data_IF_321776991711
#
_entry.id   IF_321776991711
#
_cell.length_a   1.000
_cell.length_b   1.000
_cell.length_c   1.000
_cell.angle_alpha   90.00
_cell.angle_beta   90.00
_cell.angle_gamma   90.00
#
_symmetry.space_group_name_H-M   'P 1'
#
loop_
_entity.id
_entity.type
_entity.pdbx_description
1 polymer ?
#
# COMPACT_ATOMS: atom_id res chain seq x y z
N UNK A 1 1.45 -5.18 -17.89
CA UNK A 1 3.47 -5.55 -17.68
C UNK A 1 3.58 -4.61 -17.40
N UNK A 2 4.65 -4.75 -16.02
CA UNK A 2 5.64 -3.67 -16.29
C UNK A 2 6.78 -3.56 -16.93
N UNK A 3 7.64 -2.48 -16.88
CA UNK A 3 8.94 -2.57 -17.70
C UNK A 3 10.01 -1.70 -17.10
N UNK A 4 11.31 -2.18 -16.55
CA UNK A 4 12.34 -1.12 -16.59
C UNK A 4 12.79 -0.77 -17.76
N UNK A 5 12.64 0.24 -18.58
CA UNK A 5 13.42 0.29 -20.10
C UNK A 5 14.35 1.28 -19.80
N UNK A 6 14.89 1.27 -18.81
CA UNK A 6 15.90 2.80 -18.86
C UNK A 6 17.21 2.40 -19.53
N UNK A 7 17.45 0.98 -19.24
CA UNK A 7 18.82 0.23 -20.16
C UNK A 7 19.27 0.86 -21.45
N UNK A 8 17.87 0.39 -21.89
CA UNK A 8 17.40 0.50 -23.63
C UNK A 8 17.85 2.17 -24.30
N UNK A 9 17.93 3.28 -23.42
CA UNK A 9 18.11 4.49 -23.83
C UNK A 9 19.47 4.81 -23.29
N UNK A 10 20.06 4.23 -22.39
CA UNK A 10 21.15 4.55 -21.62
C UNK A 10 21.02 5.27 -20.59
N UNK A 11 20.14 4.78 -19.74
CA UNK A 11 19.64 5.71 -18.20
C UNK A 11 19.83 4.54 -17.25
N UNK A 12 19.78 5.03 -15.86
CA UNK A 12 19.94 4.19 -14.93
C UNK A 12 18.41 4.89 -14.23
N UNK A 13 17.80 3.70 -13.50
CA UNK A 13 16.47 3.32 -13.11
C UNK A 13 16.29 4.62 -12.22
N UNK A 14 15.12 5.74 -12.48
CA UNK A 14 15.03 6.99 -11.62
C UNK A 14 13.67 6.71 -10.69
N UNK A 15 12.82 7.92 -10.39
CA UNK A 15 11.55 7.87 -9.42
C UNK A 15 11.92 7.04 -8.29
N UNK A 16 12.45 6.74 -7.63
CA UNK A 16 12.65 5.97 -6.12
C UNK A 16 12.91 4.16 -6.81
N UNK A 17 12.40 3.63 -7.45
CA UNK A 17 13.04 2.52 -8.17
C UNK A 17 13.35 1.54 -7.42
N UNK A 18 14.91 1.95 -7.82
CA UNK A 18 15.81 1.06 -7.26
C UNK A 18 16.50 1.09 -5.43
N UNK A 19 15.28 2.05 -4.86
CA UNK A 19 14.91 1.98 -3.22
C UNK A 19 13.54 1.32 -3.01
N UNK A 20 12.47 1.39 -4.08
CA UNK A 20 11.37 0.50 -3.65
C UNK A 20 11.09 -0.84 -4.19
N UNK A 21 11.66 -1.20 -5.46
CA UNK A 21 11.81 -2.38 -5.74
C UNK A 21 12.71 -3.48 -5.24
N UNK A 22 13.61 -3.30 -3.83
CA UNK A 22 14.26 -4.28 -3.66
C UNK A 22 13.46 -4.67 -2.29
N UNK A 23 12.78 -3.65 -1.68
CA UNK A 23 11.97 -3.93 -0.93
C UNK A 23 10.69 -4.80 -1.00
N UNK A 24 10.07 -4.64 -2.41
CA UNK A 24 9.08 -5.30 -2.66
C UNK A 24 9.29 -6.57 -2.83
N UNK A 25 10.06 -7.13 -3.92
CA UNK A 25 10.26 -8.12 -4.45
C UNK A 25 11.75 -9.09 -4.46
N UNK A 26 12.63 -8.49 -3.29
CA UNK A 26 13.47 -8.84 -3.44
C UNK A 26 15.15 -8.40 -4.53
N UNK A 27 16.23 -7.99 -4.01
CA UNK A 27 16.99 -7.33 -4.18
C UNK A 27 17.37 -8.23 -5.93
N UNK A 28 17.77 -9.31 -5.70
CA UNK A 28 17.98 -10.79 -6.89
C UNK A 28 16.95 -9.90 -8.26
N UNK A 29 15.87 -10.48 -8.30
CA UNK A 29 14.59 -9.86 -8.98
C UNK A 29 14.94 -8.36 -9.52
N UNK A 30 15.32 -7.55 -8.51
CA UNK A 30 14.96 -6.06 -8.87
C UNK A 30 16.21 -6.00 -9.63
N UNK A 31 17.42 -6.42 -9.55
CA UNK A 31 18.46 -6.37 -9.84
C UNK A 31 18.43 -7.00 -11.98
N UNK A 32 17.86 -7.72 -12.01
CA UNK A 32 17.50 -8.71 -12.92
C UNK A 32 16.74 -7.53 -13.69
N UNK A 33 14.89 -7.09 -13.58
CA UNK A 33 14.43 -6.95 -14.77
C UNK A 33 14.99 -5.35 -14.84
N UNK A 34 16.03 -4.79 -14.08
CA UNK A 34 16.57 -3.37 -14.52
C UNK A 34 17.68 -3.58 -15.40
N UNK A 35 18.55 -4.18 -15.21
CA UNK A 35 19.81 -4.67 -16.38
C UNK A 35 19.49 -5.56 -17.41
N UNK A 36 18.21 -6.20 -17.29
CA UNK A 36 17.56 -6.88 -18.70
C UNK A 36 16.76 -5.94 -19.53
N UNK A 37 16.00 -5.06 -18.93
CA UNK A 37 15.19 -4.28 -18.94
C UNK A 37 13.55 -5.59 -20.21
N UNK A 38 13.65 -6.66 -19.43
CA UNK A 38 12.30 -7.36 -19.79
C UNK A 38 10.88 -7.00 -19.52
N UNK A 39 9.92 -7.21 -20.15
CA UNK A 39 8.66 -7.26 -19.55
C UNK A 39 8.26 -7.97 -18.62
N UNK A 40 8.11 -7.65 -17.53
CA UNK A 40 6.92 -8.32 -16.22
C UNK A 40 6.08 -8.50 -16.37
N UNK A 41 5.25 -9.80 -17.06
CA UNK A 41 3.95 -9.54 -17.00
C UNK A 41 2.91 -9.27 -16.18
N UNK A 42 1.67 -8.85 -15.64
CA UNK A 42 0.44 -9.17 -14.38
C UNK A 42 0.91 -10.29 -13.28
N UNK A 43 0.45 -11.29 -13.58
CA UNK A 43 0.08 -12.71 -13.36
C UNK A 43 1.99 -12.50 -12.09
N UNK A 44 2.90 -12.56 -13.04
CA UNK A 44 4.08 -12.77 -12.55
C UNK A 44 4.46 -11.38 -11.64
N UNK A 45 3.99 -10.35 -11.82
CA UNK A 45 4.39 -9.25 -10.69
C UNK A 45 3.55 -9.61 -9.37
N UNK A 46 2.34 -10.03 -9.58
CA UNK A 46 1.16 -10.73 -8.68
C UNK A 46 2.00 -11.47 -7.65
N UNK A 47 2.73 -12.67 -8.28
CA UNK A 47 3.46 -13.51 -7.71
C UNK A 47 4.77 -13.64 -7.24
N UNK A 48 5.30 -12.40 -7.67
CA UNK A 48 6.75 -12.04 -6.99
C UNK A 48 6.45 -10.65 -5.53
N UNK A 49 5.02 -10.61 -5.62
CA UNK A 49 4.27 -9.51 -4.90
C UNK A 49 4.71 -7.65 -5.06
N UNK A 50 5.17 -7.60 -6.24
CA UNK A 50 5.09 -6.41 -6.72
C UNK A 50 3.79 -5.57 -6.53
N UNK A 51 2.72 -6.25 -6.78
CA UNK A 51 1.18 -6.15 -6.84
C UNK A 51 0.30 -6.96 -6.01
N UNK A 52 -0.26 -6.16 -5.32
CA UNK A 52 -1.26 -7.23 -4.45
C UNK A 52 -2.51 -7.74 -5.19
N UNK A 53 -2.82 -7.47 -6.53
CA UNK A 53 -4.41 -7.77 -7.11
C UNK A 53 -4.14 -7.94 -8.76
N UNK A 54 -4.48 -8.32 -9.53
CA UNK A 54 -4.42 -8.69 -11.17
C UNK A 54 -5.96 -8.87 -11.60
N UNK A 55 -6.63 -7.96 -12.54
CA UNK A 55 -7.93 -8.18 -12.65
C UNK A 55 -8.05 -8.41 -14.70
N UNK A 56 -9.17 -8.31 -15.03
CA UNK A 56 -9.35 -8.81 -16.45
C UNK A 56 -9.31 -7.05 -16.83
N UNK A 57 -8.86 -6.80 -17.91
CA UNK A 57 -8.83 -5.14 -18.69
C UNK A 57 -10.33 -4.85 -18.63
N UNK A 58 -11.13 -5.76 -18.78
CA UNK A 58 -12.61 -4.99 -18.31
C UNK A 58 -13.19 -4.96 -17.29
N UNK A 59 -12.82 -5.81 -16.49
CA UNK A 59 -13.30 -5.50 -15.08
C UNK A 59 -12.16 -4.36 -14.28
N UNK A 60 -11.27 -4.14 -14.45
CA UNK A 60 -10.13 -3.33 -14.01
C UNK A 60 -10.79 -1.89 -13.60
N UNK A 61 -11.23 -0.85 -13.99
CA UNK A 61 -11.93 -0.04 -14.07
C UNK A 61 -12.78 0.14 -12.73
N UNK A 62 -14.00 -1.39 -12.90
CA UNK A 62 -15.08 -0.96 -11.62
C UNK A 62 -14.38 -1.69 -10.44
N UNK A 63 -13.61 -2.51 -10.67
CA UNK A 63 -12.93 -3.21 -9.40
C UNK A 63 -12.18 -2.01 -8.78
N UNK A 64 -10.95 -1.21 -9.29
CA UNK A 64 -10.52 -0.01 -8.64
C UNK A 64 -11.57 0.51 -7.98
N UNK A 65 -12.21 0.90 -8.95
CA UNK A 65 -13.59 2.06 -8.13
C UNK A 65 -14.42 1.29 -6.69
N UNK A 66 -14.03 -0.05 -6.96
CA UNK A 66 -15.07 -0.29 -5.49
C UNK A 66 -14.08 -0.56 -4.26
N UNK A 67 -12.65 -0.66 -4.54
CA UNK A 67 -11.76 -0.68 -3.50
C UNK A 67 -11.59 0.75 -3.11
N UNK A 68 -11.62 1.82 -4.13
CA UNK A 68 -11.45 3.26 -4.11
C UNK A 68 -12.60 4.03 -2.85
N UNK A 69 -13.89 3.41 -3.14
CA UNK A 69 -14.92 3.63 -2.53
C UNK A 69 -15.19 3.00 -1.09
N UNK A 70 -14.49 1.79 -0.91
CA UNK A 70 -14.55 1.04 -0.21
C UNK A 70 -13.59 1.59 1.12
N UNK A 71 -12.32 2.48 0.43
CA UNK A 71 -11.56 3.09 1.83
C UNK A 71 -11.93 4.51 1.58
N UNK A 72 -13.14 5.14 0.80
CA UNK A 72 -13.13 6.35 1.20
C UNK A 72 -14.30 6.25 2.05
N UNK A 73 -14.93 5.50 2.18
CA UNK A 73 -16.01 5.10 3.28
C UNK A 73 -15.49 4.70 4.89
N UNK A 74 -14.46 4.17 4.50
CA UNK A 74 -13.77 3.32 5.98
C UNK A 74 -13.47 4.79 7.06
N UNK A 75 -12.78 4.30 7.87
CA UNK A 75 -12.18 5.88 9.03
C UNK A 75 -11.58 6.28 8.20
N UNK A 76 -11.19 7.32 7.50
CA UNK A 76 -9.81 7.83 6.64
C UNK A 76 -8.71 8.23 7.94
N UNK A 77 -8.73 8.65 9.14
CA UNK A 77 -8.05 9.80 10.26
C UNK A 77 -6.96 7.76 10.50
N UNK A 78 -7.48 6.75 10.93
CA UNK A 78 -6.85 5.81 10.62
C UNK A 78 -6.29 4.63 9.61
N UNK A 79 -6.80 4.83 8.48
CA UNK A 79 -6.53 4.65 6.92
C UNK A 79 -4.98 5.48 7.09
N UNK A 80 -5.42 6.78 7.01
CA UNK A 80 -4.17 7.73 7.15
C UNK A 80 -3.00 7.14 8.04
N UNK A 81 -3.08 7.20 9.16
CA UNK A 81 -2.19 6.28 10.36
C UNK A 81 -1.58 5.59 9.78
N UNK A 82 -2.19 4.49 9.32
CA UNK A 82 -2.15 2.94 8.51
C UNK A 82 -0.76 2.96 7.74
N UNK A 83 -1.11 3.99 6.76
CA UNK A 83 -0.53 4.07 5.94
C UNK A 83 0.66 4.54 6.07
N UNK A 84 0.60 5.69 6.43
CA UNK A 84 1.64 6.64 7.79
C UNK A 84 3.16 5.69 8.21
N UNK A 85 2.54 4.49 8.88
CA UNK A 85 3.25 3.81 10.00
C UNK A 85 3.82 2.76 8.65
N UNK A 86 3.54 2.53 7.97
CA UNK A 86 4.50 1.50 6.87
C UNK A 86 5.61 2.37 6.31
N UNK A 87 5.05 3.39 5.93
CA UNK A 87 5.69 3.97 5.05
C UNK A 87 7.21 4.47 6.06
N UNK A 88 6.69 5.29 7.22
CA UNK A 88 7.78 5.71 8.12
C UNK A 88 9.01 4.49 8.73
N UNK A 89 7.98 2.67 8.60
CA UNK A 89 8.80 1.62 8.86
C UNK A 89 9.82 1.77 8.49
N UNK A 90 10.01 1.94 7.52
CA UNK A 90 11.30 1.64 6.41
C UNK A 90 12.38 2.41 6.69
N UNK A 91 12.64 3.71 8.02
CA UNK A 91 13.61 4.16 8.04
C UNK A 91 13.71 4.00 9.88
N UNK A 92 12.56 3.63 10.26
CA UNK A 92 12.37 3.78 11.85
C UNK A 92 13.41 2.97 12.45
N UNK A 93 13.94 2.96 13.63
CA UNK A 93 13.96 1.83 14.68
C UNK A 93 12.94 0.99 15.40
N UNK A 94 13.30 -0.10 15.65
CA UNK A 94 11.57 -0.50 16.49
C UNK A 94 11.20 0.35 17.63
N UNK A 95 12.00 0.94 18.13
CA UNK A 95 11.49 1.51 19.53
C UNK A 95 10.82 2.89 19.01
N UNK A 96 11.59 3.48 17.89
CA UNK A 96 10.77 4.80 17.38
C UNK A 96 9.55 4.51 16.53
N UNK A 97 9.43 3.26 15.62
CA UNK A 97 7.82 2.91 15.22
C UNK A 97 7.20 2.19 16.50
N UNK A 98 7.35 2.19 17.46
CA UNK A 98 6.31 1.65 18.84
C UNK A 98 5.49 3.07 19.13
N UNK A 99 7.23 4.20 19.72
CA UNK A 99 6.38 5.58 19.93
C UNK A 99 5.45 5.89 18.47
N UNK A 100 5.91 5.66 17.45
CA UNK A 100 4.77 6.64 16.38
C UNK A 100 3.36 5.89 16.21
N UNK A 101 3.42 4.25 16.75
CA UNK A 101 2.18 3.31 17.00
C UNK A 101 1.41 4.21 18.12
N UNK A 102 2.26 4.06 18.91
CA UNK A 102 1.22 4.75 20.18
C UNK A 102 0.57 5.92 19.83
N UNK A 103 1.79 7.07 19.19
CA UNK A 103 1.20 8.25 19.01
C UNK A 103 0.14 8.75 18.12
N UNK A 104 -0.25 7.45 17.13
CA UNK A 104 -1.38 7.29 15.87
C UNK A 104 -2.46 6.61 16.55
N UNK A 105 -2.06 5.42 16.98
CA UNK A 105 -3.24 4.84 17.86
C UNK A 105 -3.60 5.64 18.74
N UNK A 106 -3.56 6.53 19.31
CA UNK A 106 -4.18 7.61 21.04
C UNK A 106 -4.89 8.55 19.53
N UNK A 107 -4.27 8.98 18.36
CA UNK A 107 -4.89 9.52 18.00
C UNK A 107 -6.16 9.02 17.07
N UNK A 108 -6.22 8.19 16.49
CA UNK A 108 -7.30 7.44 16.39
C UNK A 108 -8.20 7.15 16.92
N UNK A 109 -7.97 6.61 18.13
CA UNK A 109 -8.67 6.22 19.49
C UNK A 109 -9.48 7.51 19.84
N UNK A 110 -9.35 8.59 19.36
CA UNK A 110 -9.76 10.02 19.99
C UNK A 110 -11.00 10.25 18.82
N UNK A 111 -11.22 9.50 17.89
CA UNK A 111 -12.26 10.18 16.70
C UNK A 111 -13.44 9.58 17.17
N UNK A 112 -14.76 9.99 16.12
CA UNK A 112 -15.81 9.69 16.09
C UNK A 112 -16.40 8.48 15.72
N UNK A 113 -15.27 8.22 14.76
CA UNK A 113 -14.92 6.70 13.90
C UNK A 113 -14.51 5.31 14.55
N UNK A 114 -13.65 6.01 15.50
CA UNK A 114 -13.19 4.84 16.63
C UNK A 114 -14.23 4.49 17.51
N UNK A 115 -15.34 4.94 17.75
CA UNK A 115 -16.75 5.20 18.82
C UNK A 115 -17.46 4.39 17.99
N UNK A 116 -17.84 4.83 17.03
CA UNK A 116 -18.81 4.52 16.10
C UNK A 116 -18.68 3.10 15.63
N UNK A 117 -17.01 2.95 15.19
CA UNK A 117 -16.20 0.90 14.86
C UNK A 117 -16.66 0.42 15.81
N UNK A 118 -16.42 0.70 17.67
CA UNK A 118 -16.36 -0.01 18.63
C UNK A 118 -18.08 -0.48 18.79
N UNK A 119 -19.40 0.41 18.53
CA UNK A 119 -20.42 0.32 19.04
C UNK A 119 -21.06 -0.73 17.94
N UNK A 120 -20.73 -0.58 16.46
CA UNK A 120 -21.44 -1.38 15.45
C UNK A 120 -20.80 -2.72 15.62
N UNK A 121 -19.12 -3.16 16.04
CA UNK A 121 -19.05 -4.09 16.31
C UNK A 121 -19.40 -5.14 17.49
N UNK A 122 -20.02 -4.22 18.71
CA UNK A 122 -20.81 -5.05 19.85
C UNK A 122 -22.53 -5.41 19.11
N UNK A 123 -22.87 -4.15 18.15
CA UNK A 123 -24.00 -4.34 18.29
C UNK A 123 -24.24 -5.33 16.84
N UNK A 124 -23.04 -6.09 16.37
CA UNK A 124 -22.84 -6.95 15.06
C UNK A 124 -23.68 -6.19 14.03
N UNK A 125 -23.31 -5.05 13.58
CA UNK A 125 -23.68 -4.29 12.24
C UNK A 125 -22.43 -3.50 11.55
N UNK A 126 -23.08 -2.84 10.73
CA UNK A 126 -22.14 -2.33 9.71
C UNK A 126 -21.61 -0.79 10.38
N UNK A 127 -20.33 -0.72 10.33
CA UNK A 127 -20.44 0.62 11.22
C UNK A 127 -20.31 2.27 10.25
N UNK A 128 -20.65 3.19 10.14
CA UNK A 128 -21.00 4.23 9.41
C UNK A 128 -20.01 5.41 9.94
N UNK A 129 -18.94 5.41 9.04
CA UNK A 129 -17.66 6.27 9.80
C UNK A 129 -17.89 7.68 8.68
N UNK A 130 -17.23 8.28 9.39
CA UNK A 130 -17.18 10.00 8.74
C UNK A 130 -16.09 11.01 8.47
N UNK A 131 -15.19 10.17 8.79
CA UNK A 131 -13.56 10.43 8.44
C UNK A 131 -12.75 11.67 9.81
N UNK A 132 -13.57 11.58 11.12
CA UNK A 132 -13.25 12.43 11.92
C UNK A 132 -13.65 11.98 12.99
#
# INVERSE_FOLDING_TARGET
YFLQAFRRIGLVPDCGSTWLLPRLIGKARSVELSLMGEKLPAEKALEWGLINRVYDDAALKDEAMKLAHDLANGPTVALAGIRRLYWDSEENSYEEQLNLEFQLQRLAGATEDFKEGVTAFLEKRPAKFKGK
#
